data_IF_934764260447
#
_entry.id   IF_934764260447
#
_cell.length_a   1.000
_cell.length_b   1.000
_cell.length_c   1.000
_cell.angle_alpha   90.00
_cell.angle_beta   90.00
_cell.angle_gamma   90.00
#
_symmetry.space_group_name_H-M   'P 1'
#
loop_
_entity.id
_entity.type
_entity.pdbx_description
1 polymer ?
#
# COMPACT_ATOMS: atom_id res chain seq x y z
N UNK A 1 -12.72 -22.55 -3.99
CA UNK A 1 -12.42 -22.02 -4.98
C UNK A 1 -11.53 -21.39 -4.82
N UNK A 2 -10.35 -21.91 -5.35
CA UNK A 2 -8.67 -21.50 -4.86
C UNK A 2 -8.48 -20.29 -6.18
N UNK A 3 -8.31 -19.27 -5.47
CA UNK A 3 -7.79 -17.98 -6.03
C UNK A 3 -5.92 -17.98 -6.11
N UNK A 4 -5.40 -19.29 -6.64
CA UNK A 4 -3.93 -19.37 -6.95
C UNK A 4 -4.28 -18.39 -8.03
N UNK A 5 -3.77 -17.04 -7.25
CA UNK A 5 -3.52 -15.95 -8.69
C UNK A 5 -2.27 -16.31 -9.04
N UNK A 6 -1.86 -17.12 -9.89
CA UNK A 6 -1.11 -17.60 -11.34
C UNK A 6 -0.60 -16.06 -11.68
N UNK A 7 0.49 -15.84 -10.96
CA UNK A 7 1.86 -15.13 -11.29
C UNK A 7 1.90 -15.29 -12.64
N UNK A 8 1.15 -14.75 -13.55
CA UNK A 8 1.70 -15.39 -15.06
C UNK A 8 2.81 -13.91 -15.39
N UNK A 9 3.64 -14.66 -16.49
CA UNK A 9 4.31 -13.67 -17.03
C UNK A 9 3.94 -12.49 -17.39
N UNK A 10 4.11 -11.23 -17.15
CA UNK A 10 3.25 -9.95 -17.66
C UNK A 10 5.06 -9.51 -18.28
N UNK A 11 4.24 -8.70 -19.08
CA UNK A 11 5.65 -8.07 -19.77
C UNK A 11 6.07 -7.18 -18.17
N UNK A 12 7.10 -6.24 -18.04
CA UNK A 12 7.53 -6.18 -16.79
C UNK A 12 7.05 -5.09 -16.53
N UNK A 13 7.05 -3.67 -17.56
CA UNK A 13 6.39 -2.57 -17.26
C UNK A 13 4.61 -2.84 -16.70
N UNK A 14 3.70 -3.86 -17.84
CA UNK A 14 2.60 -4.04 -17.56
C UNK A 14 2.16 -4.37 -15.81
N UNK A 15 3.28 -5.29 -15.79
CA UNK A 15 2.68 -6.25 -14.14
C UNK A 15 2.76 -5.56 -12.94
N UNK A 16 3.25 -4.13 -12.71
CA UNK A 16 3.00 -3.40 -12.02
C UNK A 16 2.70 -2.10 -11.75
N UNK A 17 2.68 -1.33 -13.38
CA UNK A 17 1.73 -0.14 -13.21
C UNK A 17 0.45 -0.67 -13.70
N UNK A 18 0.22 -1.65 -14.08
CA UNK A 18 -0.91 -2.26 -14.26
C UNK A 18 -2.10 -2.64 -13.03
N UNK A 19 -1.23 -3.04 -12.05
CA UNK A 19 -1.73 -3.12 -10.66
C UNK A 19 -1.97 -1.55 -9.50
N UNK A 20 -1.73 -1.17 -10.35
CA UNK A 20 -1.14 0.65 -9.56
C UNK A 20 -2.32 1.41 -10.61
N UNK A 21 -2.87 1.52 -11.20
CA UNK A 21 -3.26 2.43 -12.61
C UNK A 21 -4.78 2.59 -12.38
N UNK A 22 -5.37 1.59 -11.49
CA UNK A 22 -6.49 2.89 -11.04
C UNK A 22 -6.74 3.40 -9.96
N UNK A 23 -5.41 2.89 -8.57
CA UNK A 23 -5.62 3.86 -7.43
C UNK A 23 -4.37 4.78 -8.37
N UNK A 24 -3.70 5.13 -8.80
CA UNK A 24 -3.05 6.61 -9.62
C UNK A 24 -3.91 7.79 -10.27
N UNK A 25 -4.29 6.78 -11.30
CA UNK A 25 -5.15 7.94 -12.29
C UNK A 25 -6.42 7.56 -12.48
N UNK A 26 -7.33 6.59 -12.17
CA UNK A 26 -8.98 5.84 -12.54
C UNK A 26 -9.59 6.84 -10.95
N UNK A 27 -9.01 6.67 -10.09
CA UNK A 27 -9.69 6.70 -8.98
C UNK A 27 -10.14 8.00 -8.38
N UNK A 28 -8.80 9.02 -8.43
CA UNK A 28 -9.11 11.03 -8.48
C UNK A 28 -9.31 11.40 -9.50
N UNK A 29 -9.54 10.66 -11.13
CA UNK A 29 -10.14 11.66 -12.04
C UNK A 29 -11.57 11.02 -11.95
N UNK A 30 -11.74 10.06 -11.40
CA UNK A 30 -13.58 9.77 -10.97
C UNK A 30 -14.19 10.72 -9.88
N UNK A 31 -13.56 10.31 -8.51
CA UNK A 31 -13.84 11.52 -7.81
C UNK A 31 -13.49 12.92 -7.94
N UNK A 32 -12.93 13.52 -9.08
CA UNK A 32 -12.91 14.70 -9.57
C UNK A 32 -14.19 14.92 -10.35
N UNK A 33 -14.44 13.74 -10.55
CA UNK A 33 -15.89 14.20 -12.25
C UNK A 33 -16.91 13.98 -11.12
N UNK A 34 -17.20 13.31 -10.26
CA UNK A 34 -18.44 12.91 -8.94
C UNK A 34 -18.55 14.39 -7.96
N UNK A 35 -17.08 15.10 -7.51
CA UNK A 35 -17.36 16.47 -7.14
C UNK A 35 -17.61 17.45 -8.07
N UNK A 36 -17.74 17.39 -9.25
CA UNK A 36 -18.25 18.97 -10.06
C UNK A 36 -19.39 18.18 -10.43
N UNK A 37 -19.64 17.01 -10.34
CA UNK A 37 -21.31 16.67 -10.82
C UNK A 37 -22.62 16.78 -9.10
N UNK A 38 -21.92 16.63 -8.18
CA UNK A 38 -22.32 16.34 -6.74
C UNK A 38 -23.60 17.26 -6.19
N UNK A 39 -24.25 17.77 -7.25
CA UNK A 39 -25.61 18.59 -6.91
C UNK A 39 -26.69 17.74 -8.17
N UNK A 40 -25.90 17.14 -8.92
CA UNK A 40 -26.94 16.03 -9.84
C UNK A 40 -26.94 14.44 -9.44
N UNK A 41 -27.99 13.89 -8.79
CA UNK A 41 -27.75 12.51 -7.98
C UNK A 41 -27.94 11.59 -9.39
N UNK A 42 -28.24 11.88 -10.60
CA UNK A 42 -28.48 10.88 -11.21
C UNK A 42 -26.82 11.05 -12.30
N UNK A 43 -26.44 11.96 -12.42
CA UNK A 43 -24.71 12.06 -12.83
C UNK A 43 -23.91 11.10 -11.74
N UNK A 44 -24.00 11.49 -10.64
CA UNK A 44 -23.10 10.89 -9.74
C UNK A 44 -23.82 9.25 -9.50
N UNK A 45 -24.86 8.88 -9.89
CA UNK A 45 -25.16 7.28 -9.64
C UNK A 45 -24.50 6.39 -10.79
N UNK A 46 -24.33 7.42 -12.05
CA UNK A 46 -23.96 6.85 -13.31
C UNK A 46 -22.33 6.69 -13.04
N UNK A 47 -21.89 7.83 -12.53
CA UNK A 47 -20.22 7.67 -12.38
C UNK A 47 -19.94 6.75 -10.88
N UNK A 48 -20.48 6.12 -10.15
CA UNK A 48 -20.48 5.23 -9.37
C UNK A 48 -20.68 3.82 -10.52
N UNK A 49 -21.61 3.76 -11.13
CA UNK A 49 -21.66 2.65 -11.84
C UNK A 49 -20.51 2.52 -12.90
N UNK A 50 -20.17 3.49 -13.64
CA UNK A 50 -19.18 3.71 -14.20
C UNK A 50 -17.82 2.88 -13.48
N UNK A 51 -17.46 3.35 -11.89
CA UNK A 51 -16.56 3.13 -11.63
C UNK A 51 -16.16 2.18 -11.47
N UNK A 52 -17.66 1.42 -11.07
CA UNK A 52 -17.72 -0.19 -10.57
C UNK A 52 -17.65 -1.13 -11.84
N UNK A 53 -17.61 -0.89 -13.42
CA UNK A 53 -17.64 -1.61 -14.22
C UNK A 53 -16.26 -1.68 -14.58
N UNK A 54 -15.65 -0.71 -14.32
CA UNK A 54 -14.05 -0.14 -15.07
C UNK A 54 -13.29 -0.78 -13.64
N UNK A 55 -13.06 -0.94 -12.68
CA UNK A 55 -12.63 -2.09 -11.48
C UNK A 55 -13.03 -3.61 -12.13
N UNK A 56 -14.23 -3.82 -12.17
CA UNK A 56 -14.68 -4.88 -12.84
C UNK A 56 -13.88 -5.44 -14.00
N UNK A 57 -13.90 -4.94 -14.77
CA UNK A 57 -13.21 -4.93 -16.59
C UNK A 57 -11.48 -5.43 -15.63
N UNK A 58 -11.07 -4.61 -14.54
CA UNK A 58 -9.54 -4.75 -14.07
C UNK A 58 -9.24 -6.35 -13.65
N UNK A 59 -10.48 -6.22 -12.82
CA UNK A 59 -10.19 -7.48 -12.08
C UNK A 59 -10.33 -8.91 -13.02
N UNK A 60 -11.45 -8.77 -13.97
CA UNK A 60 -11.61 -10.05 -15.17
C UNK A 60 -10.23 -10.16 -15.92
N UNK A 61 -9.68 -9.31 -16.38
CA UNK A 61 -8.49 -8.74 -17.42
C UNK A 61 -7.66 -8.16 -16.26
N UNK A 62 -6.53 -8.50 -15.74
CA UNK A 62 -5.58 -7.99 -14.99
C UNK A 62 -4.62 -6.69 -16.37
N UNK A 63 -4.85 -5.54 -15.43
CA UNK A 63 -4.00 -4.45 -16.39
C UNK A 63 -4.79 -4.13 -17.46
N UNK A 64 -5.93 -4.53 -17.53
CA UNK A 64 -6.96 -3.98 -18.79
C UNK A 64 -7.18 -2.08 -18.41
N UNK A 65 -7.30 -1.75 -17.58
CA UNK A 65 -7.28 -0.27 -17.51
C UNK A 65 -6.14 0.43 -17.52
N UNK A 66 -4.72 -0.62 -17.30
CA UNK A 66 -3.24 0.08 -18.10
C UNK A 66 -3.11 -0.13 -19.38
N UNK A 67 -3.58 -1.46 -19.92
CA UNK A 67 -3.70 -1.10 -21.73
C UNK A 67 -4.64 -0.12 -22.41
N UNK A 68 -5.76 -0.20 -22.08
CA UNK A 68 -6.58 1.09 -21.73
C UNK A 68 -5.93 2.51 -21.86
N UNK A 69 -5.56 2.72 -20.76
CA UNK A 69 -4.96 3.80 -20.96
C UNK A 69 -4.06 4.01 -21.66
N UNK A 70 -2.64 3.16 -22.19
CA UNK A 70 -1.25 3.55 -23.20
C UNK A 70 -2.29 3.72 -24.67
N UNK A 71 -3.06 2.81 -24.83
CA UNK A 71 -3.62 2.90 -26.22
C UNK A 71 -4.38 4.43 -26.63
N UNK A 72 -5.00 5.33 -25.15
CA UNK A 72 -5.59 6.50 -25.47
C UNK A 72 -4.49 7.17 -25.50
N UNK A 73 -3.54 7.15 -24.64
CA UNK A 73 -2.12 7.67 -24.99
C UNK A 73 -1.40 7.99 -26.53
N UNK A 74 -1.42 6.44 -26.96
CA UNK A 74 -0.95 6.52 -27.98
C UNK A 74 -1.64 7.15 -29.17
N UNK A 75 -3.03 7.27 -29.53
CA UNK A 75 -4.13 7.58 -29.99
C UNK A 75 -3.83 9.53 -30.05
N UNK A 76 -3.91 9.94 -28.66
CA UNK A 76 -3.47 11.14 -28.22
C UNK A 76 -2.39 12.03 -29.20
N UNK A 77 -1.35 11.24 -29.09
CA UNK A 77 -0.32 11.37 -29.72
C UNK A 77 0.78 11.94 -28.70
N UNK A 78 0.27 11.62 -27.92
CA UNK A 78 1.13 12.31 -26.08
C UNK A 78 2.14 11.77 -25.65
N UNK A 79 3.35 12.40 -25.92
CA UNK A 79 4.35 11.91 -25.55
C UNK A 79 4.86 11.54 -24.22
N UNK A 80 4.29 10.67 -23.25
CA UNK A 80 4.26 10.41 -21.85
C UNK A 80 5.21 10.11 -21.45
N UNK A 81 5.87 9.75 -20.54
CA UNK A 81 7.07 8.83 -19.90
C UNK A 81 5.46 8.46 -18.63
N UNK A 82 5.38 7.22 -18.82
CA UNK A 82 4.72 6.48 -18.22
C UNK A 82 5.23 6.01 -16.54
N UNK A 83 6.65 6.14 -16.50
CA UNK A 83 7.09 5.63 -15.34
C UNK A 83 7.10 6.67 -14.70
N UNK A 84 7.43 7.69 -14.97
CA UNK A 84 7.47 9.19 -14.19
C UNK A 84 6.34 10.10 -13.85
N UNK A 85 5.13 9.15 -14.95
CA UNK A 85 3.67 10.09 -14.45
C UNK A 85 3.37 9.18 -13.30
N UNK A 86 3.40 8.12 -13.68
CA UNK A 86 2.73 7.17 -12.29
C UNK A 86 3.46 7.59 -10.91
N UNK A 87 4.95 7.41 -11.20
CA UNK A 87 5.30 8.27 -9.78
C UNK A 87 5.54 9.08 -8.96
N UNK A 88 4.88 10.51 -10.33
CA UNK A 88 4.58 11.36 -9.73
C UNK A 88 3.29 11.31 -9.02
N UNK A 89 1.84 10.68 -9.44
CA UNK A 89 0.78 10.75 -9.14
C UNK A 89 0.79 9.71 -7.96
N UNK A 90 1.40 8.67 -7.57
CA UNK A 90 1.73 7.96 -5.91
C UNK A 90 1.77 9.54 -4.95
N UNK A 91 2.05 10.25 -5.14
CA UNK A 91 1.67 11.47 -3.77
C UNK A 91 -0.04 11.60 -3.70
N UNK A 92 -0.41 11.55 -4.60
CA UNK A 92 -1.90 11.28 -4.60
C UNK A 92 -2.69 10.61 -4.78
N UNK A 93 -2.10 9.39 -5.25
CA UNK A 93 -2.83 8.31 -5.45
C UNK A 93 -3.46 7.53 -4.03
N UNK A 94 -5.08 7.35 -4.68
CA UNK A 94 -5.82 6.72 -3.79
C UNK A 94 -4.94 5.85 -2.62
N UNK A 95 -5.34 5.49 -1.13
CA UNK A 95 -4.75 4.18 -0.42
C UNK A 95 -5.95 3.18 -0.36
N UNK A 96 -6.93 3.04 -0.81
CA UNK A 96 -7.97 1.85 -0.63
C UNK A 96 -6.92 0.67 -0.68
N UNK A 97 -6.48 0.45 -1.79
CA UNK A 97 -5.51 -0.64 -1.63
C UNK A 97 -4.62 -0.80 -0.51
N UNK A 98 -4.34 0.18 0.38
CA UNK A 98 -3.59 0.04 1.41
C UNK A 98 -4.70 0.07 2.51
N UNK A 99 -5.95 -0.24 2.38
CA UNK A 99 -7.08 -0.13 3.15
C UNK A 99 -7.88 -1.89 3.89
N UNK A 100 -8.45 -2.17 4.90
CA UNK A 100 -9.30 -3.10 5.11
C UNK A 100 -10.70 -2.87 4.61
N UNK A 101 -11.15 -3.56 3.71
CA UNK A 101 -12.51 -3.92 3.44
C UNK A 101 -12.80 -4.34 5.10
N UNK A 102 -14.29 -3.48 5.54
CA UNK A 102 -14.90 -4.26 6.78
C UNK A 102 -14.05 -4.34 8.29
N UNK A 103 -13.35 -3.38 8.64
CA UNK A 103 -13.41 -2.76 10.09
C UNK A 103 -14.53 -2.18 10.10
N UNK A 104 -15.44 -2.30 10.48
CA UNK A 104 -16.91 -1.82 11.25
C UNK A 104 -16.68 -0.67 11.55
N UNK A 105 -16.41 0.41 10.17
CA UNK A 105 -15.85 1.89 10.21
C UNK A 105 -16.55 2.86 11.34
N UNK A 106 -17.72 2.55 11.83
CA UNK A 106 -18.70 3.38 12.37
C UNK A 106 -18.10 3.06 14.30
N UNK A 107 -17.43 1.96 14.44
CA UNK A 107 -17.10 1.47 15.66
C UNK A 107 -15.96 1.72 16.13
N UNK A 108 -14.90 2.05 15.38
CA UNK A 108 -13.26 2.33 15.46
C UNK A 108 -12.61 3.52 15.03
N UNK A 109 -13.67 4.41 14.23
CA UNK A 109 -13.43 6.03 13.47
C UNK A 109 -13.07 6.87 14.90
N UNK A 110 -13.65 6.75 16.07
CA UNK A 110 -13.36 7.37 16.87
C UNK A 110 -11.85 6.59 17.91
N UNK A 111 -11.86 5.80 17.36
CA UNK A 111 -10.38 5.26 17.93
C UNK A 111 -8.95 4.80 17.15
N UNK A 112 -9.41 5.43 15.59
CA UNK A 112 -8.80 6.28 14.47
C UNK A 112 -8.78 7.27 15.19
N UNK A 113 -9.16 8.43 15.14
CA UNK A 113 -9.10 9.31 15.81
C UNK A 113 -7.99 9.79 16.86
N UNK A 114 -8.25 9.02 18.01
CA UNK A 114 -7.71 8.91 19.26
C UNK A 114 -6.28 8.52 19.22
N UNK A 115 -6.04 7.74 18.51
CA UNK A 115 -4.61 6.55 17.95
C UNK A 115 -4.12 7.99 17.40
N UNK A 116 -4.38 8.57 16.35
CA UNK A 116 -4.01 9.92 15.32
C UNK A 116 -3.12 10.78 17.10
N UNK A 117 -3.71 11.28 17.88
CA UNK A 117 -3.34 11.80 18.80
C UNK A 117 -2.43 11.20 19.86
N UNK A 118 -2.26 10.12 19.76
CA UNK A 118 -1.36 9.26 20.16
C UNK A 118 0.24 8.72 19.51
N UNK A 119 0.03 9.31 18.35
CA UNK A 119 0.96 8.68 17.29
C UNK A 119 2.29 9.19 17.18
N UNK A 120 2.68 10.51 17.98
CA UNK A 120 3.73 11.23 18.15
C UNK A 120 5.00 10.63 18.83
N UNK A 121 4.10 9.57 20.07
CA UNK A 121 5.02 8.95 20.93
C UNK A 121 5.43 7.20 20.51
N UNK A 122 6.69 6.79 20.77
CA UNK A 122 6.85 5.40 20.64
C UNK A 122 6.03 4.43 21.50
N UNK A 123 5.05 4.85 21.91
CA UNK A 123 4.21 4.37 22.94
C UNK A 123 2.85 3.65 22.51
N UNK A 124 2.53 3.43 21.32
CA UNK A 124 1.72 2.54 20.57
C UNK A 124 2.32 1.06 20.98
N UNK A 125 3.71 0.74 20.58
CA UNK A 125 4.18 -1.09 20.68
C UNK A 125 4.15 -0.70 22.18
N UNK A 126 4.04 -0.14 22.92
CA UNK A 126 4.26 -0.22 24.78
C UNK A 126 3.03 -0.68 25.03
N UNK A 127 2.04 0.36 24.40
CA UNK A 127 0.75 -0.14 25.46
C UNK A 127 0.16 -1.19 24.88
N UNK A 128 0.42 -1.71 23.05
CA UNK A 128 0.38 -3.01 22.81
C UNK A 128 0.86 -3.82 23.45
N UNK A 129 1.85 -4.14 23.88
CA UNK A 129 2.44 -4.87 24.74
C UNK A 129 2.04 -5.13 26.12
N UNK A 130 1.61 -3.67 26.57
CA UNK A 130 1.04 -3.97 28.07
C UNK A 130 -0.56 -4.31 28.19
N UNK A 131 -1.01 -4.43 26.88
CA UNK A 131 -2.56 -5.18 26.78
C UNK A 131 -2.21 -6.86 26.59
N UNK A 132 -0.83 -6.98 25.72
CA UNK A 132 -0.75 -8.14 25.62
C UNK A 132 -0.07 -8.77 26.97
N UNK A 133 0.35 -8.09 28.05
CA UNK A 133 0.41 -8.91 29.00
C UNK A 133 -0.35 -8.88 30.40
N UNK A 134 -1.60 -7.89 29.80
CA UNK A 134 -2.76 -7.95 30.35
C UNK A 134 -3.61 -9.11 30.00
N UNK A 135 -3.66 -9.34 28.61
CA UNK A 135 -4.03 -10.45 28.34
C UNK A 135 -4.09 -12.14 29.20
N UNK A 136 -2.10 -11.91 29.21
CA UNK A 136 -1.86 -13.36 29.81
C UNK A 136 -2.26 -13.25 31.17
N UNK A 137 -2.77 -12.35 31.67
CA UNK A 137 -2.78 -12.71 33.63
C UNK A 137 -4.27 -12.95 33.40
N UNK A 138 -4.76 -13.93 33.09
CA UNK A 138 -5.86 -14.30 33.38
C UNK A 138 -7.31 -13.89 33.87
N UNK A 139 -7.98 -13.41 32.86
CA UNK A 139 -9.21 -13.41 33.37
C UNK A 139 -9.99 -12.83 31.90
N UNK A 140 -11.06 -13.50 31.32
CA UNK A 140 -11.85 -13.41 30.00
C UNK A 140 -11.13 -14.02 28.65
N UNK A 141 -11.61 -14.73 28.12
CA UNK A 141 -11.83 -14.96 26.70
C UNK A 141 -12.05 -14.02 26.26
N UNK A 142 -13.57 -12.82 26.09
CA UNK A 142 -13.56 -11.53 25.90
C UNK A 142 -12.46 -10.78 25.92
N UNK A 143 -11.76 -10.29 26.50
CA UNK A 143 -10.13 -10.09 26.38
C UNK A 143 -9.45 -9.89 25.78
N UNK A 144 -9.58 -11.37 25.34
CA UNK A 144 -8.20 -11.99 23.81
C UNK A 144 -9.14 -11.69 22.53
N UNK A 145 -9.64 -11.51 22.61
CA UNK A 145 -10.74 -11.03 20.75
C UNK A 145 -10.70 -10.04 20.54
N UNK A 146 -11.40 -8.66 22.25
CA UNK A 146 -10.80 -7.31 21.96
C UNK A 146 -9.61 -6.82 21.66
N UNK A 147 -8.33 -7.44 22.39
CA UNK A 147 -7.13 -7.50 21.99
C UNK A 147 -6.73 -8.09 20.88
N UNK A 148 -7.04 -8.71 20.50
CA UNK A 148 -6.41 -9.42 18.73
C UNK A 148 -6.83 -8.17 17.34
N UNK A 149 -8.28 -7.75 17.53
CA UNK A 149 -8.72 -6.72 16.71
C UNK A 149 -8.26 -5.91 17.20
N UNK A 150 -8.15 -5.24 18.04
CA UNK A 150 -7.47 -3.89 18.51
C UNK A 150 -5.65 -4.13 17.99
N UNK A 151 -5.52 -4.90 18.07
CA UNK A 151 -3.96 -5.15 17.80
C UNK A 151 -3.74 -5.31 16.13
N UNK A 152 -4.82 -5.90 15.63
CA UNK A 152 -5.39 -6.18 13.68
C UNK A 152 -5.33 -4.66 13.14
N UNK A 153 -6.15 -4.05 14.46
CA UNK A 153 -6.35 -2.73 13.93
C UNK A 153 -5.27 -1.67 13.63
N UNK A 154 -4.79 -1.36 14.82
CA UNK A 154 -3.56 -0.87 15.28
C UNK A 154 -2.70 -0.99 14.08
N UNK A 155 -1.76 -2.52 13.93
CA UNK A 155 -0.73 -2.84 13.60
C UNK A 155 -1.19 -2.41 11.60
N UNK A 156 -2.57 -2.43 11.03
CA UNK A 156 -3.06 -1.87 9.80
C UNK A 156 -3.32 -0.45 9.91
N UNK A 157 -3.17 0.39 10.89
CA UNK A 157 -2.63 1.62 10.63
C UNK A 157 -2.06 2.06 10.70
N UNK A 158 -0.56 1.65 11.78
CA UNK A 158 0.78 1.79 11.57
C UNK A 158 1.53 1.98 10.32
N UNK A 159 1.10 0.47 9.68
CA UNK A 159 1.68 -0.15 8.25
C UNK A 159 0.93 0.56 7.22
N UNK A 160 -0.12 1.06 7.05
CA UNK A 160 -0.42 1.75 6.44
C UNK A 160 0.15 3.18 6.05
N UNK A 161 0.05 4.05 6.97
CA UNK A 161 0.58 5.23 7.23
C UNK A 161 2.31 4.96 6.83
N UNK A 162 3.00 4.27 7.45
CA UNK A 162 4.75 3.77 6.65
C UNK A 162 4.54 3.65 5.11
N UNK A 163 3.90 3.01 4.95
CA UNK A 163 3.80 2.59 3.52
C UNK A 163 3.26 3.66 2.31
N UNK A 164 2.76 4.93 3.16
CA UNK A 164 2.03 5.97 2.59
C UNK A 164 2.63 6.67 2.48
N UNK A 165 4.33 6.72 3.71
CA UNK A 165 5.05 7.89 3.78
C UNK A 165 5.77 7.48 3.10
N UNK A 166 6.64 6.28 2.77
CA UNK A 166 7.71 5.81 1.54
C UNK A 166 7.02 6.03 0.32
N UNK A 167 6.16 5.62 0.22
CA UNK A 167 5.04 6.23 -1.12
C UNK A 167 5.57 8.10 -1.74
N UNK A 168 5.04 8.70 -0.88
CA UNK A 168 4.98 9.76 -0.94
C UNK A 168 6.44 10.71 -0.98
N UNK A 169 7.47 9.92 -0.49
CA UNK A 169 9.17 10.67 -0.94
C UNK A 169 9.40 9.98 -1.74
N UNK A 170 9.36 8.51 -2.55
CA UNK A 170 9.31 8.41 -3.77
C UNK A 170 8.76 8.65 -4.85
N UNK A 171 7.27 9.84 -4.60
CA UNK A 171 6.93 10.22 -5.99
C UNK A 171 7.73 11.77 -5.98
N UNK A 172 8.45 12.24 -4.93
CA UNK A 172 9.04 13.46 -5.43
C UNK A 172 10.34 13.29 -6.26
N UNK A 173 10.80 11.80 -6.53
CA UNK A 173 12.19 11.83 -6.99
C UNK A 173 12.19 12.70 -8.09
N UNK A 174 11.63 12.45 -9.33
CA UNK A 174 11.51 13.00 -10.50
C UNK A 174 11.65 14.63 -10.36
N UNK A 175 11.01 15.26 -9.41
CA UNK A 175 11.31 16.69 -9.25
C UNK A 175 12.82 17.21 -8.51
N UNK A 176 13.06 16.29 -7.91
CA UNK A 176 14.07 16.25 -7.11
C UNK A 176 15.51 15.91 -7.66
N UNK A 177 15.45 15.26 -8.67
CA UNK A 177 16.82 14.20 -9.66
C UNK A 177 17.33 15.69 -10.35
N UNK A 178 17.06 16.55 -10.24
CA UNK A 178 17.65 17.79 -11.20
C UNK A 178 18.63 18.33 -10.26
N UNK A 179 18.09 18.76 -8.93
CA UNK A 179 19.12 19.32 -8.03
C UNK A 179 20.14 18.45 -6.87
N UNK A 180 20.98 18.30 -7.12
CA UNK A 180 21.90 17.12 -6.68
C UNK A 180 21.69 17.44 -5.04
N UNK A 181 21.69 17.92 -3.89
CA UNK A 181 21.46 18.50 -3.26
C UNK A 181 20.18 18.10 -2.55
N UNK A 182 19.65 18.46 -2.88
CA UNK A 182 17.96 18.01 -2.85
C UNK A 182 17.61 16.62 -2.99
N UNK A 183 18.40 16.41 -3.99
CA UNK A 183 17.97 14.70 -4.29
C UNK A 183 18.59 13.73 -3.04
N UNK A 184 19.91 14.18 -2.81
CA UNK A 184 20.80 13.36 -1.92
C UNK A 184 19.94 13.58 -0.49
N UNK A 185 19.09 14.53 0.04
CA UNK A 185 18.05 14.44 0.99
C UNK A 185 17.09 13.97 1.00
N UNK A 186 16.24 13.42 -0.36
CA UNK A 186 15.23 12.83 -0.72
C UNK A 186 15.73 11.21 -0.27
N UNK A 187 16.99 11.01 -0.94
CA UNK A 187 17.65 9.61 -0.68
C UNK A 187 17.70 9.25 0.75
N UNK A 188 18.41 9.87 1.21
CA UNK A 188 18.04 10.11 2.97
C UNK A 188 16.53 9.68 3.50
N UNK A 189 15.86 10.37 3.16
CA UNK A 189 14.05 10.64 3.79
C UNK A 189 13.74 8.79 2.82
N UNK A 190 13.74 8.65 2.24
CA UNK A 190 13.45 7.10 1.27
C UNK A 190 14.19 6.29 2.38
N UNK A 191 15.41 6.35 2.41
CA UNK A 191 16.49 5.16 3.48
C UNK A 191 15.99 5.18 4.99
N UNK A 192 15.34 6.28 5.66
CA UNK A 192 15.16 6.36 6.73
C UNK A 192 13.47 5.63 6.32
N UNK A 193 12.86 5.98 5.65
CA UNK A 193 11.48 5.80 5.57
C UNK A 193 11.08 3.74 5.39
N UNK A 194 12.11 3.49 4.11
CA UNK A 194 12.16 1.94 4.32
C UNK A 194 12.22 1.15 5.57
N UNK A 195 13.93 1.98 6.49
CA UNK A 195 14.16 1.17 7.36
C UNK A 195 12.53 1.45 8.67
N UNK A 196 12.05 2.84 8.73
CA UNK A 196 10.83 2.80 9.69
C UNK A 196 9.48 1.48 9.34
N UNK A 197 9.69 1.25 7.94
CA UNK A 197 9.01 0.23 7.37
C UNK A 197 9.27 -1.03 7.70
N UNK A 198 10.16 -1.25 7.34
CA UNK A 198 10.99 -2.67 7.91
C UNK A 198 10.57 -3.23 9.48
N UNK A 199 10.85 -1.45 10.18
CA UNK A 199 10.73 -1.90 12.10
C UNK A 199 9.37 -1.87 12.30
N UNK A 200 8.60 -1.54 11.28
CA UNK A 200 7.21 -1.67 12.04
C UNK A 200 6.98 -3.24 11.66
N UNK A 201 7.24 -3.81 10.47
CA UNK A 201 6.89 -4.99 10.00
C UNK A 201 7.83 -6.32 11.17
N UNK A 202 8.84 -5.97 11.31
CA UNK A 202 9.17 -6.82 12.39
C UNK A 202 8.74 -6.77 13.61
N UNK A 203 8.46 -5.54 14.14
CA UNK A 203 7.70 -5.77 15.45
C UNK A 203 6.32 -6.39 15.22
N UNK A 204 5.35 -6.34 14.39
CA UNK A 204 4.55 -7.39 14.02
C UNK A 204 4.87 -8.59 13.67
N UNK A 205 5.85 -8.92 13.18
CA UNK A 205 6.27 -10.31 13.64
C UNK A 205 6.63 -10.93 14.88
N UNK A 206 6.53 -9.96 15.83
CA UNK A 206 6.61 -10.41 16.89
C UNK A 206 5.70 -11.08 17.84
N UNK A 207 4.32 -10.42 16.99
CA UNK A 207 2.97 -10.64 17.49
C UNK A 207 1.87 -11.09 16.90
N UNK A 208 2.42 -11.34 15.54
CA UNK A 208 1.45 -12.14 14.70
C UNK A 208 1.75 -14.00 14.72
N UNK A 209 0.59 -14.40 14.58
CA UNK A 209 0.70 -15.82 14.86
C UNK A 209 1.56 -16.34 13.94
N UNK A 210 2.47 -17.35 14.36
CA UNK A 210 3.59 -18.35 13.41
C UNK A 210 2.85 -18.76 12.44
N UNK A 211 1.82 -19.59 12.28
CA UNK A 211 0.83 -19.97 10.85
C UNK A 211 1.50 -18.55 9.77
N UNK A 212 1.18 -17.61 10.01
CA UNK A 212 1.46 -15.88 9.39
C UNK A 212 2.99 -15.63 8.68
N UNK A 213 3.40 -15.62 9.96
CA UNK A 213 4.85 -15.48 10.15
C UNK A 213 5.95 -15.54 8.39
N UNK A 214 5.43 -16.88 8.76
CA UNK A 214 6.43 -17.66 7.26
C UNK A 214 5.67 -16.80 6.06
N UNK A 215 4.98 -15.92 5.63
CA UNK A 215 4.46 -15.53 4.45
C UNK A 215 4.62 -14.42 4.41
N UNK A 216 4.74 -13.82 5.95
CA UNK A 216 5.10 -12.34 5.76
C UNK A 216 7.03 -12.36 5.64
N UNK A 217 7.50 -13.18 6.02
CA UNK A 217 9.13 -12.88 6.02
C UNK A 217 9.21 -13.09 4.79
N UNK A 218 8.70 -14.02 3.63
CA UNK A 218 8.90 -14.24 2.44
C UNK A 218 8.82 -12.87 1.63
N UNK A 219 7.66 -12.25 1.72
CA UNK A 219 7.25 -10.80 1.36
C UNK A 219 8.08 -9.75 1.50
N UNK A 220 8.55 -9.95 2.98
CA UNK A 220 10.03 -8.76 3.35
C UNK A 220 11.42 -8.80 3.03
N UNK A 221 11.57 -10.21 2.25
CA UNK A 221 12.80 -10.56 1.97
C UNK A 221 12.74 -10.26 0.26
N UNK A 222 11.34 -10.44 -0.33
CA UNK A 222 11.48 -9.53 -1.53
C UNK A 222 11.53 -8.48 -1.73
N UNK A 223 10.95 -7.57 -0.89
CA UNK A 223 10.72 -6.22 -0.03
C UNK A 223 11.92 -5.87 -0.53
N UNK A 224 12.96 -6.21 0.60
CA UNK A 224 14.69 -5.88 0.77
C UNK A 224 15.65 -6.34 -0.36
N UNK A 225 15.35 -7.04 -1.00
CA UNK A 225 15.66 -7.36 -2.60
C UNK A 225 15.47 -5.81 -3.67
N UNK A 226 14.32 -5.57 -3.54
CA UNK A 226 14.20 -4.45 -4.17
C UNK A 226 14.32 -3.56 -3.57
N UNK A 227 14.48 -2.91 -2.37
CA UNK A 227 15.05 -1.66 -2.30
C UNK A 227 16.57 -1.60 -2.17
N UNK A 228 17.46 -2.73 -1.96
CA UNK A 228 18.93 -3.05 -2.68
C UNK A 228 19.08 -2.58 -4.15
N UNK A 229 17.99 -3.09 -4.62
CA UNK A 229 18.11 -3.05 -6.39
C UNK A 229 17.53 -1.64 -6.74
N UNK A 230 17.03 -0.84 -6.16
CA UNK A 230 16.76 0.75 -6.36
C UNK A 230 17.88 1.42 -6.22
N UNK A 231 18.56 1.03 -4.55
CA UNK A 231 19.79 1.67 -4.03
C UNK A 231 20.88 1.74 -5.11
N UNK A 232 21.02 0.36 -5.96
CA UNK A 232 21.56 0.07 -6.88
C UNK A 232 21.45 0.95 -7.82
N UNK A 233 20.63 1.06 -9.02
CA UNK A 233 20.11 2.01 -9.78
C UNK A 233 20.37 3.34 -9.30
N UNK A 234 20.25 3.52 -8.33
CA UNK A 234 20.83 5.37 -8.12
C UNK A 234 22.46 5.35 -7.72
N UNK A 235 22.91 4.70 -7.24
CA UNK A 235 24.56 4.61 -7.96
C UNK A 235 25.12 4.29 -9.27
N UNK A 236 23.93 4.00 -10.39
CA UNK A 236 24.71 4.02 -12.07
C UNK A 236 23.75 5.16 -12.20
N UNK A 237 23.07 5.52 -11.91
CA UNK A 237 22.37 7.02 -12.11
C UNK A 237 23.04 8.08 -12.37
N UNK A 238 24.17 8.33 -10.86
CA UNK A 238 25.20 9.24 -10.78
C UNK A 238 26.02 9.38 -11.57
N UNK A 239 25.84 8.17 -12.78
CA UNK A 239 27.09 7.76 -13.78
C UNK A 239 26.36 7.88 -14.99
N UNK A 240 25.19 7.23 -15.33
CA UNK A 240 24.41 7.24 -16.69
C UNK A 240 24.04 8.43 -16.98
N UNK A 241 23.16 9.15 -15.76
CA UNK A 241 21.93 9.51 -15.62
C UNK A 241 20.55 9.41 -16.43
N UNK A 242 20.56 8.14 -16.71
CA UNK A 242 19.44 7.50 -16.76
C UNK A 242 17.86 7.46 -16.05
N UNK A 243 17.41 8.63 -16.03
CA UNK A 243 16.63 8.45 -14.83
C UNK A 243 14.85 7.99 -14.91
N UNK A 244 14.63 7.14 -16.14
CA UNK A 244 14.18 6.33 -16.47
C UNK A 244 14.11 4.99 -15.48
N UNK A 245 15.48 4.74 -15.43
CA UNK A 245 15.59 3.43 -14.72
C UNK A 245 15.36 3.68 -13.21
N UNK A 246 15.44 4.96 -12.61
CA UNK A 246 14.95 5.62 -10.92
C UNK A 246 14.09 4.79 -11.00
N UNK A 247 12.99 5.75 -12.10
CA UNK A 247 11.51 5.88 -12.01
C UNK A 247 10.92 4.27 -11.82
N UNK A 248 11.35 3.50 -13.06
CA UNK A 248 11.09 1.66 -12.75
C UNK A 248 11.34 1.96 -11.34
N UNK A 249 12.84 1.56 -10.68
CA UNK A 249 12.78 0.94 -9.57
C UNK A 249 12.31 1.45 -8.67
N UNK A 250 12.06 2.33 -8.58
CA UNK A 250 11.20 3.73 -7.83
C UNK A 250 9.83 2.63 -7.85
N UNK A 251 8.95 2.75 -8.78
CA UNK A 251 7.51 2.06 -8.90
C UNK A 251 7.53 0.68 -8.34
N UNK A 252 8.87 -0.44 -8.86
CA UNK A 252 8.28 -1.38 -8.35
C UNK A 252 8.82 -1.84 -6.53
N UNK A 253 9.31 -1.11 -5.87
CA UNK A 253 9.49 -0.36 -4.86
C UNK A 253 7.82 -0.15 -3.96
N UNK A 254 7.48 0.56 -4.75
CA UNK A 254 6.39 0.94 -4.19
C UNK A 254 5.30 -0.04 -4.67
N UNK A 255 5.20 -0.73 -5.53
CA UNK A 255 4.47 -2.17 -5.50
C UNK A 255 4.97 -2.69 -4.91
N UNK A 256 6.53 -3.30 -4.27
CA UNK A 256 6.53 -4.17 -3.28
C UNK A 256 6.16 -3.99 -1.99
N UNK A 257 5.85 -2.97 -1.71
CA UNK A 257 5.34 -2.17 -0.42
C UNK A 257 3.74 -2.42 -0.26
N UNK A 258 2.90 -2.19 -1.67
CA UNK A 258 1.74 -2.91 -1.37
C UNK A 258 1.74 -4.43 -1.18
N UNK A 259 2.57 -5.26 -1.97
CA UNK A 259 2.13 -6.83 -2.01
C UNK A 259 2.65 -7.25 -0.21
N UNK A 260 3.48 -6.02 0.30
CA UNK A 260 3.79 -6.31 1.78
C UNK A 260 2.70 -6.16 2.46
N UNK A 261 2.10 -5.12 2.42
CA UNK A 261 0.76 -4.83 2.86
C UNK A 261 -0.21 -5.63 3.17
N UNK A 262 -0.52 -5.89 1.75
CA UNK A 262 -1.58 -7.10 1.78
C UNK A 262 -1.20 -8.23 1.77
N UNK A 263 -0.11 -8.77 1.87
CA UNK A 263 0.37 -10.18 2.21
C UNK A 263 0.15 -10.27 4.03
N UNK A 264 0.08 -9.44 4.18
CA UNK A 264 0.12 -9.26 5.85
C UNK A 264 -1.41 -9.39 6.07
N UNK A 265 -2.55 -8.40 5.52
CA UNK A 265 -3.72 -8.02 5.77
C UNK A 265 -4.48 -9.86 5.35
N UNK A 266 -4.16 -10.14 4.29
CA UNK A 266 -4.80 -11.56 3.95
C UNK A 266 -4.74 -12.34 5.02
N UNK A 267 -3.84 -12.82 5.55
CA UNK A 267 -3.13 -13.72 6.54
C UNK A 267 -3.79 -13.51 7.82
N UNK A 268 -3.44 -12.24 8.47
CA UNK A 268 -4.24 -12.10 9.62
C UNK A 268 -5.61 -12.29 9.21
N UNK A 269 -6.32 -11.93 8.58
CA UNK A 269 -8.34 -12.24 7.90
C UNK A 269 -8.30 -13.74 8.49
N UNK A 270 -7.00 -14.51 7.63
CA UNK A 270 -7.76 -15.75 7.37
C UNK A 270 -7.04 -16.59 8.89
N UNK A 271 -6.67 -16.08 9.70
CA UNK A 271 -6.44 -15.82 10.96
C UNK A 271 -7.70 -16.39 12.03
N UNK A 272 -8.46 -15.14 11.80
CA UNK A 272 -9.31 -14.09 12.66
C UNK A 272 -10.66 -15.45 12.47
N UNK A 273 -11.12 -16.04 11.02
CA UNK A 273 -11.74 -17.09 10.80
C UNK A 273 -11.76 -18.14 11.50
N UNK A 274 -10.73 -18.33 11.24
CA UNK A 274 -9.72 -19.97 11.87
C UNK A 274 -10.23 -20.10 13.62
N UNK A 275 -9.27 -18.92 13.80
CA UNK A 275 -9.98 -19.04 14.76
C UNK A 275 -11.40 -19.57 15.42
N UNK A 276 -12.43 -18.58 14.85
CA UNK A 276 -13.74 -18.18 15.45
C UNK A 276 -14.32 -19.66 15.30
N UNK A 277 -13.73 -20.09 14.08
CA UNK A 277 -14.58 -21.69 13.91
C UNK A 277 -13.83 -22.59 14.84
N UNK A 278 -12.78 -22.95 15.27
CA UNK A 278 -12.61 -23.76 16.36
C UNK A 278 -13.41 -23.30 17.43
N UNK A 279 -13.55 -22.53 17.42
CA UNK A 279 -14.00 -22.25 19.32
C UNK A 279 -15.57 -22.36 19.15
N UNK A 280 -16.12 -22.55 18.35
CA UNK A 280 -17.70 -22.52 18.35
C UNK A 280 -18.35 -24.28 18.35
#
# INVERSE_FOLDING_TARGET
>A
MLINFRIMAMNEEGGYLGAMTYQCLYSGVLDRIVQNHRNDDSAVRMIQRLRNTLRQADVSSPSFLFDFTKILLIDSELNVNLQEAFLRMQANAATDDLELPNLRQGEYQQLSSRLDLIYNDCTVLSTVRNIKSLAQSKQFSLIEHFTHDVYVTISNLVMKEKAVALRRVLARVPDEMSDRRTFLETIKEIASSIKKLLDATNALMQVIHPSVQLSVEKRKREFVHCSKRFSNTLKEYFKDQNATQVSISANQLIFQTALLIRTIREKMRKVSIEIFYENI
#
